data_IF_748638385383
#
_entry.id   IF_748638385383
#
_cell.length_a   1.000
_cell.length_b   1.000
_cell.length_c   1.000
_cell.angle_alpha   90.00
_cell.angle_beta   90.00
_cell.angle_gamma   90.00
#
_symmetry.space_group_name_H-M   'P 1'
#
loop_
_entity.id
_entity.type
_entity.pdbx_description
1 polymer ?
#
# COMPACT_ATOMS: atom_id res chain seq x y z
N UNK A 1 -21.63 2.70 4.14
CA UNK A 1 -20.47 3.66 4.31
C UNK A 1 -19.56 3.27 5.13
N UNK A 2 -18.32 2.89 5.96
CA UNK A 2 -17.63 2.42 7.28
C UNK A 2 -16.44 1.89 6.91
N UNK A 3 -16.05 1.29 7.96
CA UNK A 3 -14.47 0.79 8.25
C UNK A 3 -14.71 -0.53 8.11
N UNK A 4 -13.98 -1.43 7.30
CA UNK A 4 -13.97 -2.64 7.34
C UNK A 4 -12.52 -3.52 7.83
N UNK A 5 -11.53 -2.42 8.08
CA UNK A 5 -10.37 -2.33 8.85
C UNK A 5 -9.74 -1.01 9.05
N UNK A 6 -9.08 -1.03 10.11
CA UNK A 6 -8.17 0.21 10.71
C UNK A 6 -7.11 -0.90 11.60
N UNK A 7 -6.31 -0.08 10.99
CA UNK A 7 -4.69 -0.61 11.85
C UNK A 7 -3.38 0.27 11.72
N UNK A 8 -2.85 0.37 12.99
CA UNK A 8 -1.80 1.40 12.98
C UNK A 8 -0.57 0.20 12.62
N UNK A 9 0.14 0.70 11.89
CA UNK A 9 1.37 0.00 11.60
C UNK A 9 2.85 0.58 11.37
N UNK A 10 3.77 0.05 12.36
CA UNK A 10 5.55 0.36 12.10
C UNK A 10 5.95 -0.85 11.32
N UNK A 11 6.81 -0.18 9.88
CA UNK A 11 7.84 -0.75 9.42
C UNK A 11 9.09 -0.38 9.68
N UNK A 12 9.60 -1.21 9.45
CA UNK A 12 11.59 -1.11 9.61
C UNK A 12 12.31 -1.78 8.72
N UNK A 13 13.58 -1.65 8.45
CA UNK A 13 14.31 -1.56 7.45
C UNK A 13 14.52 -3.03 7.20
N UNK A 14 13.97 -3.32 6.16
CA UNK A 14 14.15 -5.12 5.48
C UNK A 14 13.06 -5.44 5.72
N UNK A 15 11.47 -4.74 5.82
CA UNK A 15 10.78 -4.82 5.26
C UNK A 15 9.74 -4.70 3.96
N UNK A 16 9.13 -5.59 3.62
CA UNK A 16 8.81 -5.63 2.62
C UNK A 16 7.48 -6.39 2.32
N UNK A 17 6.34 -6.57 1.56
CA UNK A 17 5.57 -7.13 0.51
C UNK A 17 5.27 -7.22 -0.93
N UNK A 18 5.52 -8.86 -1.15
CA UNK A 18 4.94 -9.35 -2.73
C UNK A 18 4.06 -8.34 -3.31
N UNK A 19 3.86 -8.03 -4.11
CA UNK A 19 2.51 -7.82 -5.08
C UNK A 19 1.12 -8.77 -4.63
N UNK A 20 0.04 -8.09 -4.62
CA UNK A 20 -0.83 -9.66 -4.02
C UNK A 20 -2.16 -8.76 -4.30
N UNK A 21 -3.18 -8.91 -4.23
CA UNK A 21 -4.76 -8.80 -4.44
C UNK A 21 -5.11 -9.62 -3.13
N UNK A 22 -6.17 -8.55 -2.11
CA UNK A 22 -7.23 -9.18 -1.42
C UNK A 22 -8.14 -10.05 -1.70
N UNK A 23 -8.87 -9.22 -2.74
CA UNK A 23 -9.67 -10.87 -3.77
C UNK A 23 -9.69 -11.28 -5.16
N UNK A 24 -8.53 -12.02 -4.96
CA UNK A 24 -7.90 -12.41 -5.82
C UNK A 24 -8.83 -13.45 -7.07
N UNK A 25 -9.66 -14.23 -6.10
CA UNK A 25 -10.50 -15.35 -6.55
C UNK A 25 -11.86 -14.84 -6.87
N UNK A 26 -12.17 -13.57 -6.61
CA UNK A 26 -13.16 -12.58 -7.02
C UNK A 26 -14.07 -11.95 -8.14
N UNK A 27 -15.27 -12.68 -8.95
CA UNK A 27 -15.68 -12.32 -10.04
C UNK A 27 -15.73 -10.84 -10.14
N UNK A 28 -15.54 -10.30 -11.16
CA UNK A 28 -15.64 -8.92 -11.26
C UNK A 28 -16.97 -8.26 -10.98
N UNK A 29 -18.28 -9.17 -11.72
CA UNK A 29 -19.94 -8.83 -11.29
C UNK A 29 -20.24 -9.11 -9.83
N UNK A 30 -19.15 -9.33 -8.75
CA UNK A 30 -19.47 -9.56 -7.70
C UNK A 30 -18.89 -8.56 -6.51
N UNK A 31 -17.86 -7.77 -7.15
CA UNK A 31 -17.07 -7.16 -6.39
C UNK A 31 -17.65 -5.76 -6.42
N UNK A 32 -17.55 -5.54 -4.45
CA UNK A 32 -17.97 -3.92 -4.07
C UNK A 32 -16.71 -3.40 -3.88
N UNK A 33 -16.79 -1.90 -4.33
CA UNK A 33 -15.54 -1.34 -4.69
C UNK A 33 -15.43 -0.73 -3.49
N UNK A 34 -14.21 -1.29 -2.83
CA UNK A 34 -13.60 -1.04 -1.57
C UNK A 34 -12.05 0.38 -1.88
N UNK A 35 -12.29 1.25 -1.13
CA UNK A 35 -11.41 2.81 -1.04
C UNK A 35 -10.25 1.84 0.32
N UNK A 36 -9.34 1.84 -0.11
CA UNK A 36 -7.85 1.51 0.89
C UNK A 36 -6.91 2.94 0.91
N UNK A 37 -7.22 3.15 2.14
CA UNK A 37 -6.43 4.57 2.88
C UNK A 37 -5.47 4.23 3.61
N UNK A 38 -4.30 4.97 3.05
CA UNK A 38 -2.69 4.53 4.13
C UNK A 38 -2.31 6.06 4.42
N UNK A 39 -2.35 6.42 5.46
CA UNK A 39 -1.57 7.56 6.18
C UNK A 39 -0.39 7.65 6.51
N UNK A 40 0.86 8.20 5.84
CA UNK A 40 2.00 7.79 6.10
C UNK A 40 2.24 8.87 7.51
N UNK A 41 3.47 8.73 8.11
CA UNK A 41 4.02 9.90 9.60
C UNK A 41 5.48 8.98 8.93
N UNK A 42 5.84 9.23 8.28
CA UNK A 42 7.42 8.90 8.33
C UNK A 42 8.75 10.11 8.18
N UNK A 43 8.50 10.54 9.11
CA UNK A 43 9.65 11.79 9.56
C UNK A 43 11.04 11.99 9.18
N UNK A 44 10.97 13.10 8.36
CA UNK A 44 12.53 12.52 7.76
C UNK A 44 12.42 11.71 6.36
N UNK A 45 11.13 10.83 6.17
CA UNK A 45 11.64 10.30 4.96
C UNK A 45 12.52 11.00 3.79
N UNK A 46 13.35 9.76 2.72
CA UNK A 46 14.18 10.40 2.10
C UNK A 46 13.53 10.04 0.96
N UNK A 47 12.75 11.32 0.15
CA UNK A 47 12.34 11.12 -1.25
C UNK A 47 12.72 10.22 -2.14
N UNK A 48 12.16 9.56 -2.53
CA UNK A 48 12.36 8.60 -3.67
C UNK A 48 12.95 7.16 -3.28
N UNK A 49 13.34 6.89 -1.89
CA UNK A 49 13.58 5.51 -1.13
C UNK A 49 12.76 4.46 -0.81
N UNK A 50 12.36 3.26 -1.64
CA UNK A 50 11.19 2.44 -1.39
C UNK A 50 10.81 1.82 0.03
N UNK A 51 9.67 2.03 -0.19
CA UNK A 51 9.06 1.02 0.93
C UNK A 51 7.43 1.75 1.46
N UNK A 52 6.96 2.76 0.58
CA UNK A 52 5.55 2.92 0.12
C UNK A 52 4.70 2.03 -0.36
N UNK A 53 3.38 1.59 -0.30
CA UNK A 53 2.48 1.16 -0.70
C UNK A 53 2.69 1.57 -2.20
N UNK A 54 3.04 0.43 -3.56
CA UNK A 54 3.34 0.51 -4.63
C UNK A 54 1.94 0.21 -5.07
N UNK A 55 1.32 -0.02 -6.30
CA UNK A 55 0.69 -0.20 -7.31
C UNK A 55 1.17 -0.71 -8.40
N UNK A 56 1.24 -1.85 -8.66
CA UNK A 56 1.23 -2.99 -10.16
C UNK A 56 0.15 -3.69 -10.77
N UNK A 57 0.45 -3.44 -12.01
CA UNK A 57 0.01 -4.12 -12.86
C UNK A 57 -0.58 -5.83 -13.08
N UNK A 58 0.71 -6.53 -12.37
CA UNK A 58 0.50 -8.23 -11.52
C UNK A 58 0.88 -8.06 -10.75
N UNK A 59 1.29 -9.75 -10.66
CA UNK A 59 2.16 -10.28 -9.30
C UNK A 59 3.85 -9.95 -9.47
N UNK A 60 4.21 -9.33 -10.52
CA UNK A 60 5.72 -9.18 -10.78
C UNK A 60 5.98 -8.02 -10.21
N UNK A 61 6.88 -7.55 -9.14
CA UNK A 61 7.64 -6.22 -8.71
C UNK A 61 8.04 -5.33 -9.73
N UNK A 62 8.26 -6.03 -11.12
CA UNK A 62 8.78 -5.29 -12.12
C UNK A 62 7.50 -4.54 -12.96
N UNK A 63 6.44 -5.05 -12.48
CA UNK A 63 5.30 -4.53 -13.09
C UNK A 63 4.34 -3.32 -12.09
N UNK A 64 5.73 -2.70 -11.38
CA UNK A 64 4.78 -1.14 -10.79
C UNK A 64 4.90 -0.23 -11.81
N UNK A 65 3.47 0.33 -11.42
CA UNK A 65 3.06 1.32 -12.33
C UNK A 65 3.01 2.89 -11.59
N UNK A 66 2.70 2.63 -9.96
CA UNK A 66 3.15 3.54 -9.02
C UNK A 66 3.94 3.30 -7.89
N UNK A 67 4.50 4.14 -7.71
CA UNK A 67 4.66 4.17 -6.28
C UNK A 67 5.27 5.46 -5.28
N UNK A 68 4.81 5.79 -4.16
CA UNK A 68 5.15 7.23 -3.36
C UNK A 68 6.17 7.74 -3.33
N UNK A 69 6.93 8.67 -3.62
CA UNK A 69 8.01 9.14 -3.81
C UNK A 69 8.17 9.78 -2.18
N UNK A 70 7.29 10.64 -1.21
CA UNK A 70 7.56 11.04 -0.11
C UNK A 70 6.88 9.88 0.87
N UNK A 71 7.17 9.79 2.27
CA UNK A 71 6.00 9.04 3.09
C UNK A 71 5.63 9.73 4.54
N UNK A 72 6.38 11.06 4.33
CA UNK A 72 6.13 11.81 5.32
C UNK A 72 5.12 13.02 5.63
N UNK A 73 3.89 13.08 5.84
CA UNK A 73 2.58 13.63 5.66
C UNK A 73 1.83 12.99 4.63
N UNK A 74 1.89 11.80 4.32
CA UNK A 74 1.07 11.85 3.14
C UNK A 74 0.45 10.79 2.66
N UNK A 75 -0.87 10.77 1.90
CA UNK A 75 -1.64 9.40 1.98
C UNK A 75 -1.52 9.02 0.68
N UNK A 76 -1.58 7.42 0.57
CA UNK A 76 -2.06 6.86 -1.37
C UNK A 76 -3.43 6.53 -0.53
N UNK A 77 -3.97 6.13 -1.43
CA UNK A 77 -5.56 5.84 -1.56
C UNK A 77 -5.51 5.09 -2.72
N UNK A 78 -5.74 3.70 -3.27
CA UNK A 78 -6.52 3.10 -4.29
C UNK A 78 -7.88 2.51 -3.95
N UNK A 79 -8.72 1.91 -5.34
CA UNK A 79 -9.57 1.23 -5.16
C UNK A 79 -8.86 -0.33 -5.17
N UNK A 80 -9.50 -1.10 -4.34
CA UNK A 80 -9.40 -2.61 -4.05
C UNK A 80 -10.00 -4.02 -5.50
N UNK A 81 -9.41 -4.45 -6.28
CA UNK A 81 -10.06 -5.18 -6.76
C UNK A 81 -9.16 -6.55 -6.92
N UNK A 82 -9.94 -7.18 -7.69
CA UNK A 82 -9.44 -8.90 -7.85
C UNK A 82 -7.96 -8.53 -9.09
N UNK A 83 -7.67 -7.05 -9.15
CA UNK A 83 -6.70 -6.41 -10.40
C UNK A 83 -5.77 -5.56 -9.70
N UNK A 84 -5.96 -5.01 -8.52
CA UNK A 84 -5.26 -4.05 -7.59
C UNK A 84 -3.90 -4.67 -7.00
N UNK A 85 -3.34 -5.54 -7.57
CA UNK A 85 -1.97 -5.49 -6.91
C UNK A 85 -1.25 -4.70 -6.26
N UNK A 86 -0.77 -4.71 -5.22
CA UNK A 86 -0.24 -4.20 -4.06
C UNK A 86 0.79 -4.49 -3.45
N UNK A 87 1.90 -3.52 -3.11
CA UNK A 87 3.03 -3.95 -2.35
C UNK A 87 3.92 -3.08 -1.73
N UNK A 88 5.10 -3.36 -1.01
CA UNK A 88 5.63 -2.82 -0.93
C UNK A 88 7.34 -3.44 -1.21
N UNK A 89 8.11 -2.73 -1.83
CA UNK A 89 9.92 -2.67 -1.89
C UNK A 89 10.09 -3.09 -0.73
N UNK A 90 11.23 -3.74 -0.48
CA UNK A 90 12.31 -4.13 0.33
C UNK A 90 12.78 -2.42 1.09
N UNK A 91 12.46 -2.37 2.10
CA UNK A 91 12.82 -0.66 2.95
C UNK A 91 14.49 -0.37 3.33
N UNK A 92 14.78 0.06 2.54
CA UNK A 92 16.53 0.53 2.78
C UNK A 92 16.52 1.09 4.01
N UNK A 93 16.42 2.23 3.92
CA UNK A 93 16.26 3.47 4.54
C UNK A 93 15.96 3.41 6.00
N UNK A 94 17.24 3.50 7.08
CA UNK A 94 17.47 2.74 8.42
C UNK A 94 16.40 3.81 8.92
N UNK A 95 15.17 3.90 8.77
CA UNK A 95 14.09 4.94 9.79
C UNK A 95 12.48 3.87 9.98
N UNK A 96 11.68 4.70 10.89
CA UNK A 96 10.50 3.75 10.63
C UNK A 96 9.38 4.26 10.41
N UNK A 97 8.97 3.76 9.30
CA UNK A 97 7.97 3.67 8.47
C UNK A 97 6.92 3.54 9.32
N UNK A 98 6.35 4.87 9.88
CA UNK A 98 4.73 4.46 10.53
C UNK A 98 3.63 4.92 9.65
N UNK A 99 2.20 4.43 9.82
CA UNK A 99 1.30 4.24 9.00
C UNK A 99 -0.07 3.69 9.20
N UNK A 100 -1.06 4.50 9.48
CA UNK A 100 -2.44 4.25 9.31
C UNK A 100 -3.46 3.49 8.40
N UNK A 101 -3.37 2.27 8.23
CA UNK A 101 -4.39 2.02 7.33
C UNK A 101 -5.73 1.61 7.30
N UNK A 102 -6.56 1.21 6.70
CA UNK A 102 -8.35 1.74 6.63
C UNK A 102 -8.95 1.16 5.62
N UNK A 103 -9.81 0.88 5.19
CA UNK A 103 -10.27 0.86 3.87
C UNK A 103 -12.24 0.93 4.29
N UNK A 104 -12.88 2.04 3.62
CA UNK A 104 -13.58 2.17 3.52
C UNK A 104 -14.63 1.11 2.32
N UNK A 105 -15.95 0.95 2.88
CA UNK A 105 -16.98 0.24 2.20
C UNK A 105 -18.17 0.87 1.72
#
# INVERSE_FOLDING_TARGET
TGFTHFGFIVNEKGSFNMPHTHHPNEKKENYAYNLTMLIYFAKGWKHGEPGGTYLASDEDESSIIFEPYNLDNTCVIFAESPRSFHGSRYMTQDAKRQSIQFTLI
#
